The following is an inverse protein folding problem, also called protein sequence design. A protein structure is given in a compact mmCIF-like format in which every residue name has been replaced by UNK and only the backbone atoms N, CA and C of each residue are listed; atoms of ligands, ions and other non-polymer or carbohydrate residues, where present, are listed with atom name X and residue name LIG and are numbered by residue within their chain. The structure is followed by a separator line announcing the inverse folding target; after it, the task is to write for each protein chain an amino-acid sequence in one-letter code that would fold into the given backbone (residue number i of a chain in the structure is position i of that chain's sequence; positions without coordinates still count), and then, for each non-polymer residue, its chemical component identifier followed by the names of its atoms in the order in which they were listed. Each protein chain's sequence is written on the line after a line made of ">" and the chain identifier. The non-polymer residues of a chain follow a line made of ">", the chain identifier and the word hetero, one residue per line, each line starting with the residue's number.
data_IF_447600052386
#
_entry.id   IF_447600052386
#
_cell.length_a   1.000
_cell.length_b   1.000
_cell.length_c   1.000
_cell.angle_alpha   90.00
_cell.angle_beta   90.00
_cell.angle_gamma   90.00
#
_symmetry.space_group_name_H-M   'P 1'
#
loop_
_entity.id
_entity.type
_entity.pdbx_description
1 polymer ?
#
# COMPACT_ATOMS: atom_id res chain seq x y z
N UNK A 1 71.58 12.36 -10.11
CA UNK A 1 70.95 12.53 -11.74
C UNK A 1 69.71 11.85 -11.08
N UNK A 2 68.14 11.89 -11.20
CA UNK A 2 67.74 13.55 -11.96
C UNK A 2 66.63 13.84 -10.62
N UNK A 3 66.17 14.72 -11.18
CA UNK A 3 65.71 15.62 -10.39
C UNK A 3 64.08 16.10 -10.63
N UNK A 4 63.15 16.36 -10.17
CA UNK A 4 61.47 17.15 -10.31
C UNK A 4 60.42 16.66 -10.60
N UNK A 5 59.33 16.61 -9.78
CA UNK A 5 58.68 17.60 -9.86
C UNK A 5 57.42 17.59 -10.94
N UNK A 6 56.21 16.85 -10.82
CA UNK A 6 55.13 17.35 -10.81
C UNK A 6 53.64 16.89 -9.90
N UNK A 7 52.78 17.14 -8.68
CA UNK A 7 51.72 16.79 -8.90
C UNK A 7 51.07 16.79 -10.15
N UNK A 8 49.59 16.46 -9.93
CA UNK A 8 48.34 16.76 -10.28
C UNK A 8 47.60 15.44 -10.43
N UNK A 9 46.71 15.33 -9.66
CA UNK A 9 45.19 15.00 -9.85
C UNK A 9 44.63 15.86 -10.26
N UNK A 10 43.15 15.53 -10.89
CA UNK A 10 42.21 14.80 -10.25
C UNK A 10 41.12 14.12 -11.81
N UNK A 11 40.66 13.39 -10.81
CA UNK A 11 39.05 13.14 -11.25
C UNK A 11 38.55 12.33 -12.73
N UNK A 12 38.52 10.58 -12.21
CA UNK A 12 37.21 9.95 -12.98
C UNK A 12 36.24 9.69 -12.42
N UNK A 13 34.74 9.95 -12.29
CA UNK A 13 33.65 9.78 -11.43
C UNK A 13 33.55 8.61 -11.75
N UNK A 14 33.61 7.66 -11.52
CA UNK A 14 32.63 6.09 -11.48
C UNK A 14 31.58 6.42 -11.29
N UNK A 15 30.54 6.35 -11.40
CA UNK A 15 28.99 6.70 -11.89
C UNK A 15 28.83 5.37 -10.89
N UNK A 16 28.47 5.67 -9.86
CA UNK A 16 27.52 5.02 -8.51
C UNK A 16 26.13 4.92 -9.27
N UNK A 17 25.66 4.36 -10.28
CA UNK A 17 24.30 4.34 -10.66
C UNK A 17 23.49 3.00 -9.77
N UNK A 18 23.39 3.98 -8.50
CA UNK A 18 22.74 3.05 -7.55
C UNK A 18 21.01 3.49 -8.42
N UNK A 19 20.62 2.32 -8.96
CA UNK A 19 19.44 1.92 -9.51
C UNK A 19 18.73 1.83 -7.73
N UNK A 20 18.40 3.71 -7.67
CA UNK A 20 17.28 3.56 -6.74
C UNK A 20 15.89 2.62 -7.12
N UNK A 21 15.77 1.07 -6.79
CA UNK A 21 14.49 0.61 -6.82
C UNK A 21 13.67 1.59 -5.72
N UNK A 22 12.96 2.59 -5.85
CA UNK A 22 12.50 3.14 -5.50
C UNK A 22 11.49 2.10 -5.08
N UNK A 23 11.09 1.31 -3.76
CA UNK A 23 10.21 1.60 -3.25
C UNK A 23 9.07 2.40 -3.57
N UNK A 24 8.02 3.15 -4.06
CA UNK A 24 7.68 3.44 -4.23
C UNK A 24 6.72 3.65 -3.31
N UNK A 25 7.14 4.91 -2.17
CA UNK A 25 6.68 5.39 -1.14
C UNK A 25 5.00 6.17 -1.19
N UNK A 26 4.49 5.04 -1.73
CA UNK A 26 3.21 5.50 -1.78
C UNK A 26 2.57 6.15 -1.10
N UNK A 27 2.01 7.93 -0.98
CA UNK A 27 2.02 8.78 0.01
C UNK A 27 0.59 8.33 1.31
N UNK A 28 0.73 8.74 1.77
CA UNK A 28 -0.74 8.15 2.86
C UNK A 28 -1.96 8.07 2.49
N UNK A 29 -2.18 8.36 1.60
CA UNK A 29 -3.92 8.37 0.77
C UNK A 29 -3.58 7.17 0.32
N UNK A 30 -2.41 6.66 -0.49
CA UNK A 30 -2.16 5.68 -1.35
C UNK A 30 -2.91 4.63 -0.41
N UNK A 31 -1.47 4.66 0.40
CA UNK A 31 -1.58 3.48 2.00
C UNK A 31 -3.27 2.87 2.68
N UNK A 32 -3.49 4.34 2.65
CA UNK A 32 -5.08 4.09 3.02
C UNK A 32 -5.72 3.42 2.34
N UNK A 33 -6.01 3.76 0.97
CA UNK A 33 -6.95 3.20 -0.18
C UNK A 33 -6.26 1.84 -0.14
N UNK A 34 -5.10 1.80 -0.10
CA UNK A 34 -4.88 0.07 0.03
C UNK A 34 -5.01 -0.91 0.99
N UNK A 35 -5.05 0.28 2.43
CA UNK A 35 -5.64 -1.15 3.77
C UNK A 35 -7.26 -0.73 3.64
N UNK A 36 -8.04 -0.13 2.68
CA UNK A 36 -9.55 0.18 2.53
C UNK A 36 -9.83 -1.29 1.91
N UNK A 37 -9.37 -1.53 0.92
CA UNK A 37 -8.95 -2.56 -0.30
C UNK A 37 -9.21 -3.54 0.65
N UNK A 38 -7.95 -4.25 1.24
CA UNK A 38 -7.65 -5.15 2.07
C UNK A 38 -8.78 -5.79 3.15
N UNK A 39 -9.21 -4.85 3.47
CA UNK A 39 -10.32 -4.71 5.00
C UNK A 39 -11.44 -5.33 4.39
N UNK A 40 -11.58 -4.18 3.04
CA UNK A 40 -13.25 -4.69 2.33
C UNK A 40 -13.03 -6.62 2.06
N UNK A 41 -11.38 -7.23 1.38
CA UNK A 41 -11.18 -8.43 0.97
C UNK A 41 -11.52 -9.25 2.21
N UNK A 42 -11.17 -8.57 3.35
CA UNK A 42 -11.47 -9.55 4.70
C UNK A 42 -12.97 -9.41 4.84
N UNK A 43 -13.60 -8.07 5.16
CA UNK A 43 -15.13 -8.24 5.22
C UNK A 43 -16.26 -9.17 4.58
N UNK A 44 -15.61 -9.28 3.37
CA UNK A 44 -16.55 -10.28 2.42
C UNK A 44 -15.85 -11.71 2.58
N UNK A 45 -15.15 -12.09 3.04
CA UNK A 45 -14.64 -13.40 3.84
C UNK A 45 -15.50 -13.91 4.96
N UNK A 46 -15.50 -12.45 6.09
CA UNK A 46 -16.34 -12.96 7.24
C UNK A 46 -17.77 -12.85 7.30
N UNK A 47 -18.35 -12.24 6.11
CA UNK A 47 -19.86 -12.36 6.02
C UNK A 47 -20.50 -11.35 6.80
N UNK A 48 -20.61 -10.59 7.39
CA UNK A 48 -20.78 -9.64 8.47
C UNK A 48 -21.12 -8.40 7.85
N UNK A 49 -20.95 -8.39 6.40
CA UNK A 49 -21.50 -7.00 5.56
C UNK A 49 -21.79 -7.68 4.29
N UNK A 50 -23.27 -7.29 3.74
CA UNK A 50 -23.99 -7.38 2.49
C UNK A 50 -22.92 -6.26 1.59
N UNK A 51 -22.43 -6.91 0.32
CA UNK A 51 -21.96 -5.91 -0.88
C UNK A 51 -22.49 -4.39 -0.53
N UNK A 52 -23.90 -4.08 -0.59
CA UNK A 52 -23.91 -2.79 -0.58
C UNK A 52 -23.56 -1.92 0.59
N UNK A 53 -23.32 -2.34 1.78
CA UNK A 53 -22.51 -2.15 2.87
C UNK A 53 -21.22 -1.96 2.29
N UNK A 54 -20.49 -2.60 1.84
CA UNK A 54 -19.41 -2.73 1.74
C UNK A 54 -18.65 -1.20 0.92
N UNK A 55 -19.58 -1.30 -0.45
CA UNK A 55 -19.75 -0.37 -1.32
C UNK A 55 -20.00 1.38 -0.90
N UNK A 56 -20.69 0.93 -0.32
CA UNK A 56 -20.95 2.15 0.78
C UNK A 56 -19.65 2.69 1.39
N UNK A 57 -19.07 1.43 2.21
CA UNK A 57 -17.84 2.28 2.60
C UNK A 57 -16.61 2.38 2.10
N UNK A 58 -16.22 1.51 0.36
CA UNK A 58 -15.71 2.65 0.08
C UNK A 58 -15.69 3.76 -0.96
N UNK A 59 -17.17 4.21 -0.88
CA UNK A 59 -17.43 5.50 -1.10
C UNK A 59 -17.00 6.47 -0.36
N UNK A 60 -17.14 6.44 0.91
CA UNK A 60 -17.23 7.12 2.09
C UNK A 60 -15.67 7.39 2.41
N UNK A 61 -14.87 6.30 2.35
CA UNK A 61 -13.61 6.03 2.21
C UNK A 61 -12.75 7.12 0.87
N UNK A 62 -13.05 6.85 -0.19
CA UNK A 62 -12.89 7.69 -1.18
C UNK A 62 -13.24 9.08 -0.96
N UNK A 63 -14.38 9.47 -0.66
CA UNK A 63 -14.37 10.36 -0.05
C UNK A 63 -13.54 11.75 0.87
N UNK A 64 -13.15 10.86 1.63
CA UNK A 64 -12.12 10.95 3.03
C UNK A 64 -11.09 11.45 2.58
N UNK A 65 -10.47 10.56 1.35
CA UNK A 65 -9.17 9.97 1.02
C UNK A 65 -9.01 11.19 0.09
N UNK A 66 -9.80 12.02 -0.88
CA UNK A 66 -9.73 13.04 -1.49
C UNK A 66 -9.60 14.30 -1.06
N UNK A 67 -9.88 14.51 0.08
CA UNK A 67 -9.30 15.38 0.75
C UNK A 67 -8.04 15.59 1.28
N UNK A 68 -7.12 14.29 1.23
CA UNK A 68 -5.74 14.43 1.47
C UNK A 68 -5.06 14.93 -0.44
N UNK A 69 -6.03 15.25 -1.02
CA UNK A 69 -5.20 15.39 -2.63
C UNK A 69 -5.20 14.25 -3.44
N UNK A 70 -6.04 12.87 -3.31
CA UNK A 70 -5.89 11.81 -4.29
C UNK A 70 -6.89 12.00 -4.88
N UNK A 71 -6.51 12.06 -6.10
CA UNK A 71 -8.18 11.60 -7.34
C UNK A 71 -8.57 10.30 -7.42
N UNK A 72 -9.90 10.67 -7.89
CA UNK A 72 -10.90 9.64 -7.82
C UNK A 72 -9.99 7.91 -8.45
N UNK A 73 -9.09 8.46 -9.93
CA UNK A 73 -8.46 6.93 -10.73
C UNK A 73 -7.16 6.89 -9.65
N UNK A 74 -6.30 7.52 -9.17
CA UNK A 74 -5.68 6.46 -8.53
C UNK A 74 -6.27 6.28 -6.72
N UNK A 75 -7.38 6.82 -6.34
CA UNK A 75 -7.89 5.56 -5.45
C UNK A 75 -8.19 4.74 -5.69
N UNK A 76 -9.18 4.50 -6.56
CA UNK A 76 -9.62 3.26 -7.79
C UNK A 76 -8.37 2.36 -7.64
N UNK A 77 -7.67 2.32 -8.27
CA UNK A 77 -6.70 1.66 -8.79
C UNK A 77 -6.29 1.19 -7.41
N UNK A 78 -5.42 2.44 -6.04
CA UNK A 78 -4.77 1.96 -4.49
C UNK A 78 -5.92 0.63 -4.09
N UNK A 79 -7.23 1.02 -3.76
CA UNK A 79 -7.88 0.04 -3.21
C UNK A 79 -7.93 -1.27 -3.93
N UNK A 80 -7.94 -1.37 -5.14
CA UNK A 80 -8.35 -2.74 -6.35
C UNK A 80 -6.40 -3.51 -5.88
N UNK A 81 -5.59 -2.63 -5.66
CA UNK A 81 -4.44 -3.76 -5.11
C UNK A 81 -4.58 -3.93 -3.81
N UNK A 82 -4.92 -3.07 -2.82
CA UNK A 82 -5.09 -3.59 -1.91
C UNK A 82 -6.53 -4.66 -1.46
N UNK A 83 -7.09 -4.89 -2.35
CA UNK A 83 -8.90 -5.52 -2.71
C UNK A 83 -7.37 -6.81 -2.45
N UNK A 84 -6.81 -7.16 -3.50
CA UNK A 84 -5.94 -7.81 -3.93
C UNK A 84 -5.06 -9.03 -3.95
N UNK A 85 -4.51 -7.56 -2.94
CA UNK A 85 -3.56 -8.27 -1.96
C UNK A 85 -4.44 -8.80 -1.01
N UNK A 86 -5.27 -8.36 -0.03
CA UNK A 86 -6.20 -8.60 0.52
C UNK A 86 -6.96 -10.16 0.36
N UNK A 87 -7.18 -9.95 -1.15
CA UNK A 87 -7.54 -11.50 -1.31
C UNK A 87 -6.51 -12.82 -1.32
N UNK A 88 -5.57 -12.70 -1.64
CA UNK A 88 -4.26 -13.17 -1.89
C UNK A 88 -3.91 -13.81 -0.24
N UNK A 89 -3.57 -12.89 0.21
CA UNK A 89 -3.29 -13.19 1.56
C UNK A 89 -4.20 -14.01 2.46
N UNK A 90 -5.77 -13.77 1.79
CA UNK A 90 -6.88 -14.92 2.81
C UNK A 90 -7.02 -16.14 2.43
N UNK A 91 -6.75 -16.16 0.90
CA UNK A 91 -6.04 -17.65 0.11
C UNK A 91 -5.23 -18.59 0.72
N UNK A 92 -4.21 -17.85 1.58
CA UNK A 92 -3.16 -18.02 2.27
C UNK A 92 -2.87 -18.73 3.58
N UNK A 93 -4.04 -17.74 4.39
CA UNK A 93 -4.63 -17.98 5.68
C UNK A 93 -5.02 -19.28 6.39
N UNK A 94 -4.83 -19.57 7.36
CA UNK A 94 -6.08 -20.96 7.86
C UNK A 94 -7.02 -20.39 8.20
N UNK A 95 -8.05 -21.58 8.74
CA UNK A 95 -9.16 -21.29 9.43
C UNK A 95 -8.90 -20.40 10.61
N UNK A 96 -8.11 -20.95 11.38
CA UNK A 96 -7.77 -20.24 12.51
C UNK A 96 -7.51 -18.74 12.23
N UNK A 97 -6.38 -18.87 11.36
CA UNK A 97 -6.04 -17.07 11.28
C UNK A 97 -7.15 -16.32 10.75
N UNK A 98 -8.06 -17.09 9.77
CA UNK A 98 -9.37 -16.06 8.77
C UNK A 98 -10.51 -15.52 10.49
N UNK A 99 -11.04 -16.65 11.34
CA UNK A 99 -11.34 -16.61 12.36
C UNK A 99 -10.78 -15.45 13.19
N UNK A 100 -9.96 -15.59 13.82
CA UNK A 100 -9.04 -14.65 14.37
C UNK A 100 -9.28 -12.99 13.36
N UNK A 101 -8.78 -12.85 12.24
CA UNK A 101 -9.20 -11.74 11.82
C UNK A 101 -10.58 -11.23 11.48
N UNK A 102 -11.44 -12.03 11.51
CA UNK A 102 -13.19 -11.91 11.36
C UNK A 102 -13.86 -11.66 13.00
N UNK A 103 -13.36 -12.01 13.99
CA UNK A 103 -13.04 -11.54 15.33
C UNK A 103 -13.13 -9.84 15.64
N UNK A 104 -11.39 -9.45 15.10
CA UNK A 104 -10.86 -8.54 15.66
C UNK A 104 -11.68 -7.70 14.16
N UNK A 105 -11.90 -8.05 12.89
CA UNK A 105 -13.18 -6.87 12.49
C UNK A 105 -14.38 -6.60 12.87
N UNK A 106 -14.97 -7.49 13.96
CA UNK A 106 -16.50 -7.54 14.28
C UNK A 106 -15.95 -6.50 16.06
N UNK A 107 -14.94 -6.43 16.40
CA UNK A 107 -14.59 -5.94 17.45
C UNK A 107 -13.96 -4.63 17.17
N UNK A 108 -13.26 -4.00 16.12
CA UNK A 108 -12.89 -3.25 16.03
C UNK A 108 -13.93 -1.61 15.29
N UNK A 109 -13.79 -0.44 15.60
CA UNK A 109 -13.92 0.43 14.92
C UNK A 109 -15.09 0.21 13.70
N UNK A 110 -16.83 0.28 14.09
CA UNK A 110 -17.97 0.19 12.89
C UNK A 110 -17.33 1.69 12.50
N UNK A 111 -17.38 1.74 10.98
CA UNK A 111 -17.14 3.18 10.64
C UNK A 111 -18.59 3.35 9.77
#
# INVERSE_FOLDING_TARGET
>A
MFERTKLLLPLAALLLASANSYAQDSGPAIQLAQMGGAMHAAAEVCGDYSQTQLDEMKKQQKSSIQSMGLNDEDFDKAFEQGLDRGRQDLQKATAEQRNQMCEQLRSGPKF
#
